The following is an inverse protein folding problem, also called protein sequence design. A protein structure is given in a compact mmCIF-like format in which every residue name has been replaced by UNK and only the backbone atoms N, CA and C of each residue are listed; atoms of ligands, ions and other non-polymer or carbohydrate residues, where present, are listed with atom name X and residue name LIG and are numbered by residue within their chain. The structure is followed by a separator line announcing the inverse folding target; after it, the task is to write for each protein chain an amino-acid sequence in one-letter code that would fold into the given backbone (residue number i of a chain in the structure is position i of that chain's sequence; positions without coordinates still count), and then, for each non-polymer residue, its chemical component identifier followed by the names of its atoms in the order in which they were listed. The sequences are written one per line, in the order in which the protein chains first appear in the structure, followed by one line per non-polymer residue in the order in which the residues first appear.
data_IF_420021690290
#
_entry.id   IF_420021690290
#
_cell.length_a   1.000
_cell.length_b   1.000
_cell.length_c   1.000
_cell.angle_alpha   90.00
_cell.angle_beta   90.00
_cell.angle_gamma   90.00
#
_symmetry.space_group_name_H-M   'P 1'
#
loop_
_entity.id
_entity.type
_entity.pdbx_description
1 polymer ?
#
# COMPACT_ATOMS: atom_id res chain seq x y z
N UNK A 1 83.33 -4.42 -38.78
CA UNK A 1 82.42 -3.08 -39.27
C UNK A 1 81.15 -3.56 -39.45
N UNK A 2 79.97 -2.42 -39.52
CA UNK A 2 78.76 -2.55 -39.51
C UNK A 2 77.45 -3.76 -38.34
N UNK A 3 77.18 -2.97 -37.53
CA UNK A 3 76.30 -2.43 -37.05
C UNK A 3 74.61 -2.82 -37.68
N UNK A 4 74.01 -2.89 -36.89
CA UNK A 4 72.43 -2.66 -36.23
C UNK A 4 71.53 -3.84 -36.34
N UNK A 5 70.42 -3.44 -35.84
CA UNK A 5 69.29 -2.87 -35.15
C UNK A 5 69.30 -3.46 -33.88
N UNK A 6 68.30 -2.97 -32.59
CA UNK A 6 67.61 -3.94 -31.63
C UNK A 6 66.01 -2.78 -32.24
N UNK A 7 65.18 -3.97 -31.90
CA UNK A 7 63.75 -3.62 -32.05
C UNK A 7 62.93 -4.15 -30.84
N UNK A 8 63.00 -3.11 -30.18
CA UNK A 8 62.34 -3.15 -28.75
C UNK A 8 60.66 -3.26 -29.64
N UNK A 9 59.85 -4.72 -28.86
CA UNK A 9 58.70 -4.85 -29.32
C UNK A 9 58.00 -4.33 -28.27
N UNK A 10 57.04 -3.14 -28.28
CA UNK A 10 56.16 -2.46 -27.50
C UNK A 10 54.72 -3.14 -27.51
N UNK A 11 54.57 -4.22 -26.10
CA UNK A 11 53.06 -5.14 -26.34
C UNK A 11 52.11 -3.65 -26.02
N UNK A 12 51.34 -3.26 -27.08
CA UNK A 12 50.14 -2.94 -26.54
C UNK A 12 49.14 -3.94 -26.06
N UNK A 13 48.87 -3.43 -24.23
CA UNK A 13 48.07 -4.36 -24.00
C UNK A 13 46.43 -2.99 -24.18
N UNK A 14 45.74 -3.25 -25.10
CA UNK A 14 44.75 -2.91 -24.92
C UNK A 14 43.46 -3.24 -24.06
N UNK A 15 43.79 -2.11 -23.13
CA UNK A 15 43.06 -1.97 -21.71
C UNK A 15 41.22 -1.85 -22.58
N UNK A 16 40.95 -3.15 -22.71
CA UNK A 16 39.32 -3.06 -22.52
C UNK A 16 38.91 -2.69 -21.36
N UNK A 17 38.13 -0.92 -21.43
CA UNK A 17 37.44 -1.45 -20.46
C UNK A 17 36.02 -2.23 -20.18
N UNK A 18 36.18 -3.25 -18.74
CA UNK A 18 34.98 -3.81 -18.62
C UNK A 18 34.02 -3.09 -18.35
N UNK A 19 32.70 -3.84 -19.14
CA UNK A 19 31.60 -3.39 -18.42
C UNK A 19 31.47 -3.71 -17.05
N UNK A 20 31.65 -2.48 -16.69
CA UNK A 20 31.09 -2.55 -15.19
C UNK A 20 29.32 -2.85 -14.88
N UNK A 21 28.79 -3.68 -14.94
CA UNK A 21 27.05 -3.89 -14.73
C UNK A 21 26.85 -3.03 -13.87
N UNK A 22 26.00 -2.13 -13.96
CA UNK A 22 25.43 -1.53 -12.97
C UNK A 22 24.89 -2.50 -12.02
N UNK A 23 25.10 -3.35 -11.13
CA UNK A 23 23.87 -4.37 -9.74
C UNK A 23 23.11 -3.35 -9.27
N UNK A 24 22.40 -3.02 -9.56
CA UNK A 24 21.30 -1.96 -9.11
C UNK A 24 20.62 -2.91 -7.80
N UNK A 25 21.44 -2.53 -6.38
CA UNK A 25 20.79 -2.80 -5.15
C UNK A 25 19.24 -2.73 -4.66
N UNK A 26 18.68 -3.65 -4.70
CA UNK A 26 17.32 -3.45 -3.46
C UNK A 26 17.57 -2.16 -3.09
N UNK A 27 16.67 -1.47 -3.30
CA UNK A 27 16.51 0.07 -2.56
C UNK A 27 15.45 0.08 -1.41
N UNK A 28 15.89 -0.11 -0.25
CA UNK A 28 14.36 0.35 0.48
C UNK A 28 14.75 1.12 1.69
N UNK A 29 13.38 2.10 1.32
CA UNK A 29 13.41 3.19 2.02
C UNK A 29 12.06 3.21 3.01
N UNK A 30 12.18 4.10 4.19
CA UNK A 30 11.17 4.84 5.01
C UNK A 30 10.80 6.00 5.47
N UNK A 31 9.89 6.37 5.03
CA UNK A 31 8.99 7.44 5.02
C UNK A 31 8.04 7.57 6.24
N UNK A 32 7.90 9.23 7.01
CA UNK A 32 7.33 9.38 7.88
C UNK A 32 5.61 9.25 7.35
N UNK A 33 5.66 9.91 6.30
CA UNK A 33 4.28 10.09 5.06
C UNK A 33 3.13 10.67 6.72
N UNK A 34 1.66 10.55 6.25
CA UNK A 34 0.68 10.76 7.49
C UNK A 34 0.78 9.75 8.49
N UNK A 35 1.03 10.29 9.52
CA UNK A 35 0.73 9.37 11.27
C UNK A 35 -0.46 8.91 11.23
N UNK A 36 -0.71 8.07 11.49
CA UNK A 36 -2.25 7.41 12.37
C UNK A 36 -2.15 6.83 13.55
N UNK A 37 -2.89 6.88 13.97
CA UNK A 37 -3.20 6.09 15.66
C UNK A 37 -4.00 4.86 15.71
N UNK A 38 -3.87 3.48 16.21
CA UNK A 38 -4.10 2.40 16.98
C UNK A 38 -4.45 2.25 18.26
N UNK A 39 -5.51 1.70 19.15
CA UNK A 39 -5.36 1.46 20.26
C UNK A 39 -4.21 1.03 20.83
N UNK A 40 -4.46 -0.45 20.34
CA UNK A 40 -3.32 -1.80 20.80
C UNK A 40 -3.47 -2.35 19.50
N UNK A 41 -1.87 -2.75 19.62
CA UNK A 41 -1.58 -4.18 18.90
C UNK A 41 -2.30 -5.92 19.55
N UNK A 42 -3.27 -6.59 18.67
CA UNK A 42 -3.92 -7.56 19.31
C UNK A 42 -3.18 -9.02 19.05
N UNK A 43 -2.14 -9.25 17.75
CA UNK A 43 -1.67 -10.37 17.46
C UNK A 43 -0.09 -9.78 16.72
N UNK A 44 0.90 -10.56 17.06
CA UNK A 44 2.15 -10.35 15.94
C UNK A 44 2.35 -11.78 15.31
N UNK A 45 1.85 -12.50 15.50
CA UNK A 45 1.74 -13.61 14.89
C UNK A 45 1.20 -13.79 13.58
N UNK A 46 0.67 -12.51 12.80
CA UNK A 46 -0.35 -12.57 11.57
C UNK A 46 -0.10 -13.17 10.65
N UNK A 47 -1.17 -14.04 9.96
CA UNK A 47 -1.86 -15.04 9.34
C UNK A 47 -1.83 -14.28 7.84
N UNK A 48 -1.91 -14.31 6.57
CA UNK A 48 -2.65 -13.86 5.59
C UNK A 48 -3.94 -14.06 5.03
N UNK A 49 -4.87 -14.56 6.10
CA UNK A 49 -6.10 -15.21 6.98
C UNK A 49 -6.49 -13.72 7.75
N UNK A 50 -5.95 -13.50 8.25
CA UNK A 50 -6.11 -12.19 9.38
C UNK A 50 -5.60 -10.49 8.76
N UNK A 51 -5.58 -10.47 7.63
CA UNK A 51 -5.50 -9.13 7.10
C UNK A 51 -6.63 -9.14 6.01
N UNK A 52 -7.64 -9.64 6.35
CA UNK A 52 -8.82 -9.08 5.55
C UNK A 52 -8.95 -7.56 5.07
N UNK A 53 -9.55 -7.50 4.32
CA UNK A 53 -9.50 -5.90 4.33
C UNK A 53 -8.52 -4.95 3.74
N UNK A 54 -7.01 -5.50 3.87
CA UNK A 54 -6.27 -4.83 3.75
C UNK A 54 -6.51 -4.37 1.70
N UNK A 55 -6.01 -2.69 1.39
CA UNK A 55 -6.21 -2.68 0.41
C UNK A 55 -4.58 -3.02 -0.67
N UNK A 56 -4.84 -3.67 -1.80
CA UNK A 56 -3.89 -3.55 -2.66
C UNK A 56 -4.44 -3.79 -4.23
N UNK A 57 -3.56 -1.95 -4.26
CA UNK A 57 -3.59 -1.58 -5.72
C UNK A 57 -2.46 -1.70 -6.41
N UNK A 58 -2.48 -2.24 -7.97
CA UNK A 58 -2.00 -2.07 -9.19
C UNK A 58 -1.81 -1.17 -9.56
N UNK A 59 -0.59 -0.47 -10.03
CA UNK A 59 -1.14 0.48 -11.20
C UNK A 59 0.19 0.26 -11.78
N UNK A 60 -0.49 0.12 -13.65
CA UNK A 60 -0.07 -0.40 -14.42
C UNK A 60 0.97 0.91 -15.67
N UNK A 61 1.53 0.01 -15.83
CA UNK A 61 2.19 0.67 -17.14
C UNK A 61 2.10 1.87 -18.09
N UNK A 62 0.54 1.80 -18.33
CA UNK A 62 -0.33 2.46 -19.05
C UNK A 62 -0.99 3.61 -18.50
N UNK A 63 -0.46 3.91 -17.05
CA UNK A 63 -0.95 4.60 -16.40
C UNK A 63 -2.37 4.27 -15.19
N UNK A 64 -3.16 3.19 -15.85
CA UNK A 64 -4.32 2.38 -15.19
C UNK A 64 -4.17 2.27 -13.73
N UNK A 65 -4.86 2.46 -12.95
CA UNK A 65 -4.66 1.12 -11.97
C UNK A 65 -6.08 0.32 -11.43
N UNK A 66 -5.72 -0.59 -11.11
CA UNK A 66 -6.90 -1.89 -9.82
C UNK A 66 -6.53 -1.96 -8.75
N UNK A 67 -7.73 -1.52 -8.03
CA UNK A 67 -7.63 -1.76 -6.25
C UNK A 67 -8.43 -2.54 -6.11
N UNK A 68 -7.96 -3.70 -5.41
CA UNK A 68 -8.68 -5.08 -4.77
C UNK A 68 -8.70 -4.92 -3.64
N UNK A 69 -9.41 -5.38 -2.48
CA UNK A 69 -9.65 -5.71 -1.26
C UNK A 69 -9.33 -7.23 -1.01
N UNK A 70 -8.10 -7.26 0.10
CA UNK A 70 -8.04 -8.96 0.45
C UNK A 70 -8.88 -9.56 1.17
N UNK A 71 -8.89 -10.77 0.92
CA UNK A 71 -10.04 -11.98 0.94
C UNK A 71 -9.30 -12.75 1.81
N UNK A 72 -9.76 -13.23 3.29
CA UNK A 72 -9.62 -14.98 3.34
C UNK A 72 -10.10 -16.26 2.62
N UNK A 73 -8.95 -16.75 2.25
CA UNK A 73 -9.15 -17.99 1.46
C UNK A 73 -9.19 -19.17 3.01
N UNK A 74 -8.67 -19.06 4.07
CA UNK A 74 -8.47 -19.98 5.42
C UNK A 74 -8.20 -18.49 5.99
N UNK A 75 -8.15 -19.12 7.93
CA UNK A 75 -7.60 -18.46 8.51
C UNK A 75 -6.22 -18.43 8.87
N UNK A 76 -5.17 -18.95 7.55
CA UNK A 76 -4.06 -18.89 7.36
C UNK A 76 -3.56 -18.02 6.32
N UNK A 77 -4.24 -18.12 4.76
CA UNK A 77 -4.50 -17.48 3.60
C UNK A 77 -5.07 -16.42 3.05
N UNK A 78 -4.75 -15.52 3.01
CA UNK A 78 -5.56 -15.08 1.94
C UNK A 78 -4.78 -14.50 0.91
N UNK A 79 -5.47 -13.81 0.06
CA UNK A 79 -4.87 -13.04 -1.42
C UNK A 79 -6.29 -12.09 -2.23
N UNK A 80 -5.33 -11.30 -3.26
CA UNK A 80 -6.08 -10.59 -3.91
C UNK A 80 -6.23 -11.14 -5.32
N UNK A 81 -6.96 -11.51 -5.99
CA UNK A 81 -7.16 -12.05 -7.55
C UNK A 81 -7.58 -10.03 -8.76
N UNK A 82 -6.68 -9.84 -9.45
CA UNK A 82 -6.98 -8.45 -10.25
C UNK A 82 -7.40 -8.71 -11.52
N UNK A 83 -7.28 -8.09 -12.27
CA UNK A 83 -7.20 -8.42 -14.11
C UNK A 83 -5.83 -8.88 -14.49
N UNK A 84 -5.19 -9.97 -14.30
CA UNK A 84 -4.21 -10.98 -15.01
C UNK A 84 -3.12 -10.44 -14.25
N UNK A 85 -3.45 -10.62 -12.05
CA UNK A 85 -2.34 -10.77 -11.82
C UNK A 85 -3.30 -10.95 -10.38
N UNK A 86 -2.55 -11.32 -9.50
CA UNK A 86 -2.51 -11.79 -7.96
C UNK A 86 -1.60 -11.51 -7.03
N UNK A 87 -1.98 -11.25 -6.00
CA UNK A 87 -0.85 -11.31 -4.69
C UNK A 87 -1.72 -12.34 -3.62
N UNK A 88 -0.79 -13.35 -2.90
CA UNK A 88 -1.14 -14.02 -2.10
C UNK A 88 -0.36 -14.60 -1.21
N UNK A 89 -0.76 -14.61 0.08
CA UNK A 89 0.00 -14.61 1.24
C UNK A 89 -0.14 -16.21 2.01
N UNK A 90 0.44 -16.71 2.54
CA UNK A 90 -0.02 -17.88 3.45
C UNK A 90 1.13 -18.23 4.15
N UNK A 91 0.25 -18.87 5.66
CA UNK A 91 1.18 -18.46 6.80
C UNK A 91 1.62 -17.37 7.82
N UNK A 92 2.52 -17.63 8.72
CA UNK A 92 2.75 -16.07 9.36
C UNK A 92 4.26 -15.46 8.18
N UNK A 93 3.44 -14.51 8.70
CA UNK A 93 3.82 -12.80 7.74
C UNK A 93 5.22 -12.59 8.20
N UNK A 94 5.76 -13.08 9.19
CA UNK A 94 7.25 -12.74 9.57
C UNK A 94 8.03 -13.65 8.71
N UNK A 95 7.68 -14.97 8.54
CA UNK A 95 8.89 -16.06 7.43
C UNK A 95 8.19 -16.92 6.23
N UNK A 96 6.73 -16.25 6.02
CA UNK A 96 6.53 -16.72 5.15
C UNK A 96 6.16 -16.32 3.73
N UNK A 97 6.80 -16.50 2.17
CA UNK A 97 6.59 -15.49 1.78
C UNK A 97 4.95 -15.47 0.85
N UNK A 98 5.05 -13.88 0.83
CA UNK A 98 4.27 -13.69 -0.11
C UNK A 98 4.82 -13.81 -1.70
N UNK A 99 3.41 -13.97 -2.26
CA UNK A 99 3.78 -14.48 -3.53
C UNK A 99 2.96 -13.55 -4.85
N UNK A 100 3.27 -12.26 -5.34
CA UNK A 100 3.06 -11.86 -6.45
C UNK A 100 3.03 -12.35 -7.73
N UNK A 101 2.15 -12.50 -8.86
CA UNK A 101 2.13 -13.35 -10.09
C UNK A 101 1.51 -12.46 -11.07
N UNK A 102 1.71 -11.98 -12.76
CA UNK A 102 0.91 -12.19 -13.21
C UNK A 102 0.82 -13.49 -14.48
N UNK A 103 -0.47 -13.61 -15.04
CA UNK A 103 -0.70 -14.01 -15.67
C UNK A 103 0.38 -14.29 -16.99
N UNK A 104 0.50 -15.13 -17.26
CA UNK A 104 1.54 -15.51 -18.79
C UNK A 104 0.14 -15.41 -19.88
N UNK A 105 1.24 -14.53 -21.26
CA UNK A 105 0.29 -14.18 -22.09
C UNK A 105 -0.23 -15.56 -22.85
N UNK A 106 -1.47 -15.43 -23.47
CA UNK A 106 -1.95 -16.56 -23.85
C UNK A 106 -1.91 -16.81 -25.61
N UNK A 107 -1.18 -17.61 -26.08
CA UNK A 107 -1.18 -17.56 -27.42
C UNK A 107 -2.57 -17.24 -28.39
N UNK A 108 -2.97 -17.18 -27.70
CA UNK A 108 -4.70 -17.17 -28.52
C UNK A 108 -5.25 -15.69 -28.24
N UNK A 109 -5.04 -14.68 -27.26
CA UNK A 109 -5.64 -13.40 -26.94
C UNK A 109 -4.08 -12.68 -27.30
N UNK A 110 -4.70 -11.33 -27.76
CA UNK A 110 -4.40 -10.34 -28.51
C UNK A 110 -3.96 -9.09 -27.46
N UNK A 111 -4.71 -9.36 -26.11
CA UNK A 111 -5.02 -8.96 -24.71
C UNK A 111 -3.50 -9.86 -23.77
N UNK A 112 -2.75 -9.03 -23.95
CA UNK A 112 -1.33 -9.01 -22.63
C UNK A 112 -1.58 -8.22 -21.93
N UNK A 113 -1.49 -8.37 -20.19
CA UNK A 113 -1.99 -7.65 -19.29
C UNK A 113 -0.69 -6.69 -19.40
N UNK A 114 -1.29 -5.23 -19.67
CA UNK A 114 -0.22 -4.37 -18.52
C UNK A 114 0.67 -4.70 -17.87
N UNK A 115 1.63 -4.41 -17.98
CA UNK A 115 2.78 -4.77 -16.85
C UNK A 115 2.86 -3.40 -15.64
N UNK A 116 2.63 -4.43 -14.81
CA UNK A 116 2.91 -3.77 -13.16
C UNK A 116 3.38 -2.72 -13.17
N UNK A 117 3.49 -0.71 -13.78
CA UNK A 117 4.49 -0.39 -12.84
C UNK A 117 4.84 -0.09 -10.96
N UNK A 118 3.69 -0.13 -10.30
CA UNK A 118 3.76 0.02 -8.82
C UNK A 118 2.83 -0.98 -8.40
N UNK A 119 2.87 -1.38 -7.35
CA UNK A 119 2.12 -2.17 -6.10
C UNK A 119 2.13 -1.31 -4.77
N UNK A 120 1.52 -1.17 -4.26
CA UNK A 120 0.79 -0.29 -2.88
C UNK A 120 -0.42 -1.31 -2.33
N UNK A 121 0.25 -1.31 -1.08
CA UNK A 121 -0.51 -2.32 0.19
C UNK A 121 -0.57 -1.41 1.29
N UNK A 122 -2.59 -1.04 1.13
CA UNK A 122 -2.57 -0.64 2.19
C UNK A 122 -2.85 -1.19 3.39
N UNK A 123 -2.42 -1.25 4.67
CA UNK A 123 -2.80 -2.32 5.76
C UNK A 123 -4.03 -1.39 6.43
N UNK A 124 -3.95 -0.51 6.67
CA UNK A 124 -5.31 0.29 7.24
C UNK A 124 -6.74 -0.15 7.67
N UNK A 125 -7.28 -0.44 5.99
CA UNK A 125 -8.67 -0.67 5.98
C UNK A 125 -8.22 -2.53 6.57
N UNK A 126 -7.50 -3.13 6.45
CA UNK A 126 -7.46 -4.75 7.01
C UNK A 126 -6.98 -4.57 8.87
N UNK A 127 -7.32 -3.74 9.61
CA UNK A 127 -6.77 -3.36 10.77
C UNK A 127 -5.96 -3.92 10.88
N UNK A 128 -4.52 -3.93 10.07
CA UNK A 128 -3.18 -4.54 10.05
C UNK A 128 -2.30 -3.19 9.94
N UNK A 129 -0.78 -3.95 10.05
CA UNK A 129 0.12 -2.94 10.08
C UNK A 129 1.13 -3.82 9.95
N UNK A 130 2.28 -3.10 9.00
CA UNK A 130 3.65 -3.40 8.56
C UNK A 130 4.98 -3.21 9.83
N UNK A 131 5.55 -4.46 10.33
CA UNK A 131 6.17 -4.13 10.93
C UNK A 131 7.60 -4.37 10.65
N UNK A 132 8.54 -3.73 10.93
CA UNK A 132 9.56 -3.59 10.60
C UNK A 132 10.62 -4.11 11.89
N UNK A 133 11.79 -4.19 11.68
CA UNK A 133 13.03 -4.33 12.57
C UNK A 133 13.20 -3.13 13.64
N UNK A 134 12.84 -2.91 14.61
CA UNK A 134 13.47 -2.04 15.61
C UNK A 134 14.45 -1.55 15.45
N UNK A 135 15.35 -0.38 15.48
CA UNK A 135 16.82 -0.40 16.40
C UNK A 135 16.85 -0.24 17.52
N UNK A 136 15.61 -0.43 19.00
CA UNK A 136 15.70 -0.76 19.91
C UNK A 136 14.80 -1.76 20.89
N UNK A 137 13.92 -1.56 21.36
CA UNK A 137 13.06 -2.80 21.97
C UNK A 137 11.64 -2.56 21.03
N UNK A 138 11.26 -1.76 20.16
CA UNK A 138 10.29 -1.80 19.61
C UNK A 138 8.85 -1.60 20.02
N UNK A 139 8.00 -1.37 19.32
CA UNK A 139 6.48 -0.57 19.70
C UNK A 139 5.87 -1.95 20.72
N UNK A 140 5.37 -1.68 22.14
CA UNK A 140 5.10 -2.72 22.42
C UNK A 140 3.66 -3.23 22.55
N UNK A 141 3.99 -4.91 21.84
CA UNK A 141 3.24 -5.47 21.90
C UNK A 141 3.41 -6.35 20.36
N UNK A 142 4.43 -5.60 19.35
CA UNK A 142 4.59 -6.23 18.35
C UNK A 142 5.73 -6.95 18.49
N UNK A 143 6.58 -7.24 19.13
CA UNK A 143 7.53 -8.30 19.51
C UNK A 143 8.76 -8.09 18.47
N UNK A 144 9.01 -8.78 17.60
CA UNK A 144 10.15 -9.02 16.53
C UNK A 144 9.52 -8.12 15.33
N UNK A 145 9.91 -7.56 14.48
CA UNK A 145 9.73 -7.03 13.29
C UNK A 145 10.69 -7.49 11.99
N UNK A 146 9.95 -7.97 10.73
CA UNK A 146 11.10 -8.07 9.82
C UNK A 146 10.69 -7.23 8.08
N UNK A 147 11.33 -6.77 8.08
CA UNK A 147 11.60 -5.25 6.71
C UNK A 147 11.36 -6.73 5.42
N UNK A 148 11.25 -5.50 4.56
CA UNK A 148 11.41 -6.59 3.04
C UNK A 148 12.54 -7.10 2.75
N UNK A 149 12.14 -8.42 3.02
CA UNK A 149 12.96 -9.29 2.02
C UNK A 149 13.22 -10.05 0.68
N UNK A 150 13.21 -9.91 -0.26
CA UNK A 150 12.94 -10.40 -1.21
C UNK A 150 13.80 -12.24 -1.57
N UNK A 151 12.83 -13.23 -2.19
CA UNK A 151 13.42 -14.12 -2.11
C UNK A 151 13.84 -14.46 -3.85
N UNK A 152 15.08 -14.41 -3.84
CA UNK A 152 15.97 -14.65 -5.04
C UNK A 152 16.17 -12.80 -5.53
N UNK A 153 16.24 -12.61 -6.95
CA UNK A 153 17.29 -11.24 -7.26
C UNK A 153 15.78 -10.75 -8.65
N UNK A 154 15.57 -9.25 -8.02
CA UNK A 154 14.57 -8.46 -9.20
C UNK A 154 15.69 -7.38 -9.32
N UNK A 155 16.04 -7.03 -10.53
CA UNK A 155 16.82 -5.63 -11.09
C UNK A 155 15.44 -4.37 -11.30
N UNK A 156 15.58 -3.51 -10.21
CA UNK A 156 14.79 -2.44 -10.54
C UNK A 156 13.97 -2.37 -9.71
N UNK A 157 13.89 -3.16 -8.92
CA UNK A 157 12.76 -3.18 -7.68
C UNK A 157 13.24 -2.44 -6.81
N UNK A 158 12.28 -0.97 -6.22
CA UNK A 158 12.31 -0.29 -4.87
C UNK A 158 11.14 -0.84 -3.88
N UNK A 159 11.89 -0.56 -2.76
CA UNK A 159 10.84 -1.29 -1.80
C UNK A 159 10.40 -0.04 -0.66
N UNK A 160 9.53 1.02 -0.63
CA UNK A 160 9.01 1.96 0.69
C UNK A 160 7.73 1.89 1.54
N UNK A 161 8.20 2.07 2.82
CA UNK A 161 7.64 1.94 3.77
C UNK A 161 6.89 3.35 4.21
N UNK A 162 5.85 3.40 4.16
CA UNK A 162 5.16 4.76 4.51
C UNK A 162 4.50 4.92 5.70
N UNK A 163 4.30 5.87 6.13
CA UNK A 163 2.43 6.41 7.17
C UNK A 163 2.95 5.90 8.47
N UNK A 164 3.37 6.46 9.22
CA UNK A 164 3.77 5.90 10.80
C UNK A 164 2.72 5.57 11.55
N UNK A 165 2.45 4.46 12.21
CA UNK A 165 1.74 4.14 13.35
C UNK A 165 1.90 4.43 14.75
N UNK A 166 1.28 4.83 15.64
CA UNK A 166 1.36 5.44 17.15
C UNK A 166 0.31 4.71 18.01
N UNK A 167 0.51 3.84 18.59
CA UNK A 167 -0.24 3.06 19.76
C UNK A 167 -0.35 4.11 21.00
N UNK A 168 -1.84 4.03 21.27
CA UNK A 168 -2.47 4.74 22.47
C UNK A 168 -2.01 6.05 22.49
N UNK A 169 -1.66 6.80 21.51
CA UNK A 169 -1.16 8.02 21.60
C UNK A 169 -0.11 8.46 22.08
N UNK A 170 0.83 7.35 21.88
CA UNK A 170 2.58 7.35 22.33
C UNK A 170 3.07 7.81 20.75
N UNK A 171 3.94 8.43 21.03
CA UNK A 171 4.84 9.08 20.28
C UNK A 171 5.47 7.71 18.96
N UNK A 172 5.30 7.93 17.77
CA UNK A 172 5.82 6.88 17.13
C UNK A 172 7.29 6.18 17.29
N UNK A 173 7.21 5.08 17.24
CA UNK A 173 8.82 3.98 17.69
C UNK A 173 9.75 3.87 16.13
N UNK A 174 8.71 4.35 15.24
CA UNK A 174 9.20 3.87 14.04
C UNK A 174 9.11 2.84 13.30
N UNK A 175 8.83 1.98 13.63
CA UNK A 175 9.28 0.48 13.26
C UNK A 175 7.76 0.05 12.37
N UNK A 176 6.33 1.00 13.17
CA UNK A 176 5.16 0.35 12.29
C UNK A 176 4.88 1.51 10.94
N UNK A 177 4.38 0.87 10.30
CA UNK A 177 4.24 1.44 9.33
C UNK A 177 3.05 0.61 8.24
N UNK A 178 1.96 1.74 7.59
CA UNK A 178 0.49 1.23 7.73
C UNK A 178 -0.02 1.63 6.35
N UNK A 179 1.89 1.26 5.13
CA UNK A 179 2.21 1.24 3.79
C UNK A 179 3.44 1.28 2.92
N UNK A 180 2.44 -0.33 2.28
CA UNK A 180 4.02 -0.68 1.48
C UNK A 180 4.30 -0.69 0.04
N UNK A 181 4.91 0.16 -0.33
CA UNK A 181 5.12 0.02 -1.80
C UNK A 181 6.17 -0.39 -2.73
N UNK A 182 5.80 -1.27 -3.43
CA UNK A 182 7.18 -2.46 -4.70
C UNK A 182 7.14 -0.96 -5.86
N UNK A 183 7.94 -0.47 -6.31
CA UNK A 183 7.80 0.39 -7.66
C UNK A 183 8.70 -0.81 -8.45
N UNK A 184 8.62 -0.45 -9.62
CA UNK A 184 9.26 -1.58 -10.85
C UNK A 184 9.68 -0.34 -11.57
N UNK A 185 11.16 -0.26 -11.89
CA UNK A 185 11.36 0.45 -13.02
C UNK A 185 10.90 0.75 -14.35
N UNK A 186 11.26 1.62 -15.24
CA UNK A 186 10.67 1.53 -16.43
C UNK A 186 11.44 0.66 -17.50
N UNK A 187 12.70 0.40 -17.14
CA UNK A 187 13.29 -0.42 -17.82
C UNK A 187 13.12 -2.14 -17.55
N UNK A 188 12.27 -2.69 -16.31
CA UNK A 188 12.02 -4.05 -15.49
C UNK A 188 10.56 -3.65 -14.71
N UNK A 189 9.73 -3.62 -15.70
CA UNK A 189 8.70 -3.58 -15.09
C UNK A 189 7.87 -5.43 -15.05
N UNK A 190 7.48 -5.17 -14.16
CA UNK A 190 6.79 -6.78 -13.60
C UNK A 190 5.74 -7.06 -14.55
N UNK A 191 5.85 -7.92 -15.36
CA UNK A 191 5.24 -8.07 -16.83
C UNK A 191 4.68 -9.60 -16.64
N UNK A 192 3.67 -9.89 -18.11
CA UNK A 192 2.95 -11.00 -17.71
C UNK A 192 4.41 -12.11 -17.83
N UNK A 193 3.64 -13.91 -17.25
CA UNK A 193 4.34 -14.41 -16.76
C UNK A 193 5.62 -14.44 -15.94
N UNK A 194 5.37 -13.33 -15.24
CA UNK A 194 6.69 -13.21 -14.21
C UNK A 194 5.82 -13.30 -12.65
N UNK A 195 7.05 -13.91 -11.79
CA UNK A 195 6.39 -14.07 -10.24
C UNK A 195 7.59 -13.98 -9.19
N UNK A 196 7.10 -13.30 -8.57
CA UNK A 196 7.92 -12.16 -7.05
C UNK A 196 7.40 -12.82 -5.63
N UNK A 197 8.40 -13.26 -5.00
CA UNK A 197 8.40 -13.98 -3.71
C UNK A 197 9.25 -13.20 -3.00
N UNK A 198 8.89 -12.58 -1.78
CA UNK A 198 8.98 -11.53 -0.79
C UNK A 198 8.76 -11.50 0.28
N UNK A 199 9.41 -11.62 1.58
CA UNK A 199 8.52 -11.55 3.28
C UNK A 199 8.88 -10.14 3.17
N UNK A 200 7.27 -10.20 4.12
CA UNK A 200 7.34 -8.68 4.87
C UNK A 200 6.60 -9.21 6.26
N UNK A 201 6.57 -8.18 7.20
CA UNK A 201 6.45 -9.02 8.54
C UNK A 201 4.93 -7.79 8.45
N UNK A 202 4.11 -8.21 9.28
CA UNK A 202 2.49 -7.83 9.86
C UNK A 202 2.28 -8.02 10.88
N UNK A 203 1.31 -7.04 11.99
CA UNK A 203 0.71 -6.79 13.00
C UNK A 203 -0.52 -6.71 13.07
N UNK A 204 -1.81 -7.67 13.78
CA UNK A 204 -2.87 -6.61 13.73
C UNK A 204 -3.03 -6.04 14.70
N UNK A 205 -4.10 -4.97 14.50
CA UNK A 205 -4.08 -4.02 15.23
C UNK A 205 -5.61 -3.72 15.72
N UNK A 206 -5.98 -3.02 17.17
CA UNK A 206 -7.19 -2.60 17.54
C UNK A 206 -7.05 -1.51 16.97
N UNK A 207 -8.37 -1.19 16.07
CA UNK A 207 -8.43 0.58 15.44
C UNK A 207 -9.24 0.92 16.29
N UNK A 208 -9.40 1.83 17.21
CA UNK A 208 -9.91 2.91 17.99
C UNK A 208 -11.28 2.67 17.15
N UNK A 209 -11.84 1.93 17.23
CA UNK A 209 -13.51 2.29 16.54
C UNK A 209 -13.58 4.14 16.62
N UNK A 210 -13.81 4.49 15.75
CA UNK A 210 -14.39 5.97 15.36
C UNK A 210 -15.65 5.83 16.23
N UNK A 211 -15.60 6.49 17.76
CA UNK A 211 -16.45 6.64 18.65
C UNK A 211 -17.75 7.11 17.17
N UNK A 212 -18.30 6.17 16.68
CA UNK A 212 -19.74 6.98 16.70
C UNK A 212 -20.31 6.87 18.28
N UNK A 213 -20.33 8.45 18.27
CA UNK A 213 -21.45 8.76 19.31
C UNK A 213 -22.43 8.03 18.82
N UNK A 214 -22.69 6.82 18.93
CA UNK A 214 -24.15 6.60 19.41
C UNK A 214 -24.72 7.51 20.07
N UNK A 215 -25.94 8.26 19.55
CA UNK A 215 -26.60 9.70 19.84
C UNK A 215 -27.59 8.31 21.63
N UNK A 216 -26.65 8.81 23.05
CA UNK A 216 -27.48 8.48 23.86
C UNK A 216 -29.17 7.99 23.77
N UNK A 217 -29.38 6.47 23.37
CA UNK A 217 -30.46 6.70 23.21
C UNK A 217 -31.78 7.89 24.00
N UNK A 218 -31.95 8.87 23.61
CA UNK A 218 -33.34 9.78 23.76
C UNK A 218 -34.44 9.21 23.44
N UNK A 219 -34.55 8.33 24.55
CA UNK A 219 -36.75 8.02 25.30
C UNK A 219 -36.76 9.58 26.02
N UNK A 220 -37.12 10.04 24.50
CA UNK A 220 -38.03 11.52 24.76
C UNK A 220 -37.82 12.40 23.77
N UNK A 221 -38.80 12.23 22.79
CA UNK A 221 -38.16 13.73 21.55
C UNK A 221 -38.43 14.76 22.41
N UNK A 222 -37.46 15.88 22.58
CA UNK A 222 -37.19 17.15 23.08
C UNK A 222 -38.34 18.02 22.21
N UNK A 223 -39.34 18.38 22.85
CA UNK A 223 -40.41 19.57 21.55
C UNK A 223 -39.84 20.56 21.77
N UNK A 224 -39.47 20.74 20.31
CA UNK A 224 -38.53 22.18 19.67
C UNK A 224 -39.83 23.23 20.14
N UNK A 225 -39.75 24.32 20.78
CA UNK A 225 -40.01 25.57 21.32
C UNK A 225 -40.87 26.29 19.75
N UNK A 226 -42.59 26.39 19.73
CA UNK A 226 -43.32 26.50 19.06
C UNK A 226 -42.73 28.34 18.22
N UNK A 227 -41.41 28.58 18.73
CA UNK A 227 -40.81 30.02 18.32
C UNK A 227 -40.46 29.42 16.29
N UNK A 228 -40.25 28.66 16.37
CA UNK A 228 -39.57 28.16 14.45
C UNK A 228 -40.60 28.26 13.69
N UNK A 229 -41.98 28.01 14.33
CA UNK A 229 -43.03 28.49 13.18
C UNK A 229 -43.31 29.91 12.85
N UNK A 230 -42.98 30.45 14.02
CA UNK A 230 -43.49 32.15 13.95
C UNK A 230 -42.70 32.82 12.44
N UNK A 231 -41.88 32.24 11.89
CA UNK A 231 -40.80 32.77 11.24
C UNK A 231 -40.99 32.46 9.60
N UNK A 232 -42.04 31.75 9.47
CA UNK A 232 -42.16 30.58 8.05
C UNK A 232 -43.89 31.27 7.80
N UNK A 233 -44.47 31.96 8.65
CA UNK A 233 -45.54 32.34 8.19
C UNK A 233 -45.72 33.67 8.08
N UNK A 234 -44.60 34.65 8.54
CA UNK A 234 -44.51 36.26 7.88
C UNK A 234 -43.84 36.39 6.49
N UNK A 235 -43.25 35.69 5.73
CA UNK A 235 -43.26 35.72 4.53
C UNK A 235 -44.30 35.56 3.11
N UNK A 236 -44.94 34.80 3.86
CA UNK A 236 -46.27 34.26 2.85
C UNK A 236 -47.96 35.59 2.79
N UNK A 237 -47.06 36.65 3.65
CA UNK A 237 -48.25 37.74 4.00
C UNK A 237 -48.04 39.14 3.02
N UNK A 238 -46.85 38.76 2.05
CA UNK A 238 -46.35 40.14 1.76
C UNK A 238 -47.23 40.52 -0.37
N UNK A 239 -47.48 39.00 -0.58
CA UNK A 239 -48.22 38.54 -2.42
C UNK A 239 -49.66 38.76 -2.67
N UNK A 240 -50.25 40.07 -1.62
CA UNK A 240 -51.56 40.35 -1.67
C UNK A 240 -52.32 42.18 -2.08
N UNK A 241 -51.48 42.93 -2.95
CA UNK A 241 -51.89 43.92 -2.86
C UNK A 241 -51.91 44.32 -4.53
N UNK A 242 -52.14 44.52 -5.39
CA UNK A 242 -53.75 44.38 -5.72
C UNK A 242 -53.66 45.21 -7.32
N UNK A 243 -54.93 44.39 -8.24
CA UNK A 243 -55.86 45.21 -9.15
C UNK A 243 -56.80 44.42 -9.66
N UNK A 244 -58.11 45.02 -8.72
CA UNK A 244 -59.25 44.73 -9.44
C UNK A 244 -59.60 45.06 -10.48
N UNK A 245 -60.77 44.39 -11.59
CA UNK A 245 -60.39 44.71 -13.20
C UNK A 245 -62.08 45.75 -12.97
N UNK A 246 -62.42 46.37 -14.47
CA UNK A 246 -63.93 46.94 -14.63
C UNK A 246 -63.41 46.51 -16.11
N UNK A 247 -64.58 46.01 -16.95
CA UNK A 247 -65.22 46.57 -18.33
C UNK A 247 -65.72 47.40 -18.76
N UNK A 248 -65.65 48.07 -19.86
CA UNK A 248 -65.93 48.47 -21.19
C UNK A 248 -65.37 49.08 -21.84
#
# INVERSE_FOLDING_TARGET
MSTRLLALMIAMLAFSPGFAGKALALSITYQDGVTSEAAAITEFRTRGGMIAGLEVMAVFSDGESETMSWVANSGASGGVIGSGWSLIQSGDTFRSAWTLSMDGSSSDSTDTPSAIAKLVLNAGPGSSVFDIQSRGTGTRGSELGGAFELEGDYEGLSVTYSDRITISGRSPVGDLYNTLTLAFSEENRFSAGQSLRFVTDMDNLITLASRSVEPLGDGAAVPIPSAVWLFISSLAGLAGIGRWPRKT
#
